data_IF_403303531196
#
_entry.id   IF_403303531196
#
_cell.length_a   1.000
_cell.length_b   1.000
_cell.length_c   1.000
_cell.angle_alpha   90.00
_cell.angle_beta   90.00
_cell.angle_gamma   90.00
#
_symmetry.space_group_name_H-M   'P 1'
#
loop_
_entity.id
_entity.type
_entity.pdbx_description
1 polymer ?
#
# COMPACT_ATOMS: atom_id res chain seq x y z
N UNK A 1 -16.84 -16.57 70.48
CA UNK A 1 -16.34 -15.36 69.12
C UNK A 1 -15.24 -15.95 68.63
N UNK A 2 -14.01 -16.98 68.83
CA UNK A 2 -13.06 -17.01 68.14
C UNK A 2 -13.23 -17.89 66.44
N UNK A 3 -14.11 -18.28 66.14
CA UNK A 3 -13.86 -19.53 65.18
C UNK A 3 -14.22 -18.58 63.78
N UNK A 4 -15.06 -17.58 63.89
CA UNK A 4 -14.70 -16.79 62.10
C UNK A 4 -13.81 -15.86 61.52
N UNK A 5 -12.85 -15.23 63.01
CA UNK A 5 -11.55 -14.69 62.35
C UNK A 5 -10.21 -15.68 61.77
N UNK A 6 -10.79 -16.98 62.30
CA UNK A 6 -9.57 -17.83 61.24
C UNK A 6 -10.34 -18.38 60.01
N UNK A 7 -11.26 -18.40 59.76
CA UNK A 7 -11.84 -18.19 58.34
C UNK A 7 -11.59 -17.34 57.42
N UNK A 8 -11.80 -16.45 57.80
CA UNK A 8 -11.10 -14.73 57.00
C UNK A 8 -9.51 -14.57 56.83
N UNK A 9 -8.80 -15.52 57.46
CA UNK A 9 -7.39 -15.49 57.56
C UNK A 9 -6.57 -16.06 56.49
N UNK A 10 -7.47 -17.22 56.33
CA UNK A 10 -7.21 -18.20 55.09
C UNK A 10 -7.72 -18.03 53.59
N UNK A 11 -8.31 -16.79 53.59
CA UNK A 11 -9.01 -16.38 52.38
C UNK A 11 -7.77 -15.68 51.32
N UNK A 12 -7.37 -14.81 52.37
CA UNK A 12 -6.28 -13.18 51.83
C UNK A 12 -5.24 -14.33 51.85
N UNK A 13 -4.38 -15.74 51.84
CA UNK A 13 -3.47 -15.92 52.30
C UNK A 13 -2.65 -17.03 50.82
N UNK A 14 -4.03 -17.19 50.09
CA UNK A 14 -3.52 -17.63 48.84
C UNK A 14 -3.34 -16.60 47.71
N UNK A 15 -1.78 -16.68 47.84
CA UNK A 15 -0.87 -16.27 47.11
C UNK A 15 -1.34 -15.61 45.96
N UNK A 16 -0.59 -14.48 45.92
CA UNK A 16 -0.36 -13.01 45.64
C UNK A 16 0.73 -12.72 44.75
N UNK A 17 1.24 -13.87 44.30
CA UNK A 17 2.49 -13.75 43.34
C UNK A 17 2.52 -12.89 42.23
N UNK A 18 3.04 -11.79 42.76
CA UNK A 18 2.89 -10.69 41.92
C UNK A 18 4.27 -11.16 40.45
N UNK A 19 4.26 -10.81 39.21
CA UNK A 19 5.08 -11.20 38.49
C UNK A 19 6.44 -10.42 39.03
N UNK A 20 7.41 -10.94 38.74
CA UNK A 20 8.39 -10.35 39.36
C UNK A 20 9.61 -9.28 38.26
N UNK A 21 9.74 -8.06 38.39
CA UNK A 21 10.57 -7.47 37.73
C UNK A 21 11.29 -7.68 36.66
N UNK A 22 12.34 -8.75 37.15
CA UNK A 22 12.87 -9.60 36.21
C UNK A 22 12.36 -10.34 34.91
N UNK A 23 11.59 -10.84 35.53
CA UNK A 23 10.69 -11.58 34.20
C UNK A 23 9.91 -10.67 33.38
N UNK A 24 9.61 -9.39 33.60
CA UNK A 24 9.03 -8.55 32.84
C UNK A 24 10.10 -7.98 32.06
N UNK A 25 11.42 -7.65 32.64
CA UNK A 25 12.70 -7.25 31.91
C UNK A 25 12.97 -8.42 31.15
N UNK A 26 13.17 -9.40 31.12
CA UNK A 26 14.00 -10.75 30.44
C UNK A 26 12.99 -10.48 28.89
N UNK A 27 11.47 -10.49 29.07
CA UNK A 27 10.77 -10.53 27.93
C UNK A 27 10.45 -9.56 27.19
N UNK A 28 10.68 -7.88 28.23
CA UNK A 28 10.53 -6.89 26.74
C UNK A 28 11.90 -6.33 26.05
N UNK A 29 13.04 -6.99 27.16
CA UNK A 29 14.36 -7.36 25.85
C UNK A 29 14.34 -8.11 24.71
N UNK A 30 13.89 -9.57 24.66
CA UNK A 30 13.62 -10.48 23.55
C UNK A 30 12.51 -10.06 22.74
N UNK A 31 11.23 -9.77 22.87
CA UNK A 31 10.77 -8.42 22.29
C UNK A 31 11.02 -7.16 21.18
N UNK A 32 12.12 -7.03 22.16
CA UNK A 32 13.01 -5.72 21.76
C UNK A 32 14.31 -6.08 20.14
N UNK A 33 14.86 -7.35 20.80
CA UNK A 33 15.62 -7.96 20.00
C UNK A 33 14.85 -8.04 18.48
N UNK A 34 13.81 -9.03 18.64
CA UNK A 34 12.89 -9.82 17.74
C UNK A 34 12.02 -8.54 16.59
N UNK A 35 12.01 -6.97 17.56
CA UNK A 35 11.22 -6.07 16.85
C UNK A 35 12.41 -5.19 16.27
N UNK A 36 13.10 -5.30 16.46
CA UNK A 36 14.49 -4.50 15.78
C UNK A 36 14.64 -4.90 14.31
N UNK A 37 14.74 -6.36 14.11
CA UNK A 37 14.65 -7.57 12.71
C UNK A 37 13.68 -6.93 12.77
N UNK A 38 12.64 -7.50 13.00
CA UNK A 38 11.41 -7.56 12.46
C UNK A 38 10.56 -6.31 11.31
N UNK A 39 10.93 -5.04 12.24
CA UNK A 39 10.68 -4.18 11.34
C UNK A 39 10.55 -3.24 10.27
N UNK A 40 12.08 -3.12 10.16
CA UNK A 40 12.69 -2.69 8.74
C UNK A 40 12.32 -3.70 7.36
N UNK A 41 12.48 -5.19 7.79
CA UNK A 41 11.99 -6.10 6.88
C UNK A 41 10.05 -6.16 6.99
N UNK A 42 9.58 -5.66 7.55
CA UNK A 42 7.84 -5.70 7.48
C UNK A 42 7.68 -4.27 6.82
N UNK A 43 8.39 -3.14 6.90
CA UNK A 43 8.67 -1.86 6.01
C UNK A 43 8.73 -2.35 4.22
N UNK A 44 9.88 -3.16 4.22
CA UNK A 44 9.93 -3.70 2.88
C UNK A 44 9.02 -4.21 2.55
N UNK A 45 8.32 -5.14 2.72
CA UNK A 45 7.30 -6.09 2.21
C UNK A 45 6.02 -4.95 2.07
N UNK A 46 5.55 -3.87 3.12
CA UNK A 46 4.69 -3.22 2.94
C UNK A 46 4.58 -2.25 1.15
N UNK A 47 6.32 -1.75 1.25
CA UNK A 47 6.73 -0.79 0.00
C UNK A 47 6.76 -1.71 -0.91
N UNK A 48 6.86 -3.22 -0.92
CA UNK A 48 6.47 -3.71 -1.85
C UNK A 48 5.44 -4.11 -2.44
N UNK A 49 4.44 -4.31 -1.56
CA UNK A 49 3.27 -4.70 -1.74
C UNK A 49 2.65 -3.14 -1.98
N UNK A 50 2.56 -1.79 -1.53
CA UNK A 50 2.19 -0.68 -2.44
C UNK A 50 2.88 -0.33 -3.79
N UNK A 51 3.88 -0.81 -4.01
CA UNK A 51 4.75 -0.59 -5.44
C UNK A 51 3.99 -1.61 -6.28
N UNK A 52 3.79 -2.89 -5.74
CA UNK A 52 2.88 -3.88 -6.49
C UNK A 52 1.21 -3.29 -6.95
N UNK A 53 0.67 -2.56 -6.35
CA UNK A 53 -0.66 -2.06 -6.08
C UNK A 53 -0.61 -0.86 -7.02
N UNK A 54 0.44 0.09 -7.41
CA UNK A 54 0.84 0.83 -8.04
C UNK A 54 0.44 0.23 -9.46
N UNK A 55 1.29 -0.55 -9.87
CA UNK A 55 1.55 -1.34 -11.00
C UNK A 55 0.33 -1.96 -11.72
N UNK A 56 -0.62 -2.45 -10.77
CA UNK A 56 -1.87 -2.87 -10.54
C UNK A 56 -3.14 -1.77 -10.98
N UNK A 57 -2.94 -0.80 -10.64
CA UNK A 57 -3.45 0.19 -11.06
C UNK A 57 -3.58 0.97 -12.40
N UNK A 58 -1.97 1.30 -12.81
CA UNK A 58 -1.48 1.35 -14.02
C UNK A 58 -1.53 0.41 -14.64
N UNK A 59 -1.90 -0.69 -14.64
CA UNK A 59 -2.67 -1.65 -15.57
C UNK A 59 -3.86 -1.37 -16.23
N UNK A 60 -4.48 -1.01 -14.82
CA UNK A 60 -5.86 -0.94 -15.24
C UNK A 60 -6.21 0.76 -16.19
N UNK A 61 -5.40 1.58 -15.37
CA UNK A 61 -5.48 2.71 -16.61
C UNK A 61 -5.09 2.66 -17.99
N UNK A 62 -3.83 2.05 -17.85
CA UNK A 62 -3.92 1.43 -19.85
C UNK A 62 -5.13 0.66 -20.32
N UNK A 63 -5.36 -0.13 -19.37
CA UNK A 63 -6.59 -0.79 -20.02
C UNK A 63 -8.06 -0.38 -20.34
N UNK A 64 -8.42 1.12 -19.43
CA UNK A 64 -9.34 1.84 -19.56
C UNK A 64 -9.12 2.51 -20.78
N UNK A 65 -7.81 3.49 -20.83
CA UNK A 65 -7.93 4.03 -22.25
C UNK A 65 -8.29 3.59 -23.27
N UNK A 66 -7.50 2.29 -23.29
CA UNK A 66 -7.57 1.50 -24.51
C UNK A 66 -9.19 0.91 -24.85
N UNK A 67 -10.10 0.46 -23.35
CA UNK A 67 -11.43 0.29 -23.60
C UNK A 67 -12.18 1.42 -24.37
N UNK A 68 -11.73 2.75 -23.98
CA UNK A 68 -12.50 3.91 -24.10
C UNK A 68 -12.21 4.50 -25.80
N UNK A 69 -11.11 4.39 -26.01
CA UNK A 69 -10.39 4.27 -27.40
C UNK A 69 -11.30 3.51 -28.14
N UNK A 70 -11.69 2.31 -28.33
CA UNK A 70 -12.01 1.55 -28.74
C UNK A 70 -13.09 1.46 -29.14
N UNK A 71 -14.13 1.75 -28.32
CA UNK A 71 -15.67 2.25 -27.92
C UNK A 71 -15.73 3.67 -28.96
N UNK A 72 -14.67 4.67 -29.40
CA UNK A 72 -14.69 5.54 -29.88
C UNK A 72 -14.16 5.31 -31.45
N UNK A 73 -13.46 6.79 -31.74
CA UNK A 73 -12.98 6.11 -33.43
C UNK A 73 -11.32 5.23 -33.17
N UNK A 74 -11.01 4.85 -32.59
CA UNK A 74 -9.87 4.74 -32.02
C UNK A 74 -8.28 5.63 -31.93
N UNK A 75 -8.63 6.32 -31.67
CA UNK A 75 -7.52 7.77 -31.52
C UNK A 75 -7.87 7.79 -29.87
N UNK A 76 -6.67 8.35 -29.41
CA UNK A 76 -5.88 8.44 -27.88
C UNK A 76 -6.39 9.95 -27.72
N UNK A 77 -6.68 10.74 -26.88
CA UNK A 77 -6.97 11.86 -26.31
C UNK A 77 -5.46 12.88 -26.31
N UNK A 78 -5.25 13.97 -27.17
CA UNK A 78 -4.29 14.84 -27.00
C UNK A 78 -3.56 14.86 -25.71
N UNK A 79 -4.94 15.40 -24.82
CA UNK A 79 -4.03 15.43 -23.36
C UNK A 79 -5.30 14.85 -22.31
N UNK A 80 -4.56 14.27 -21.35
CA UNK A 80 -5.57 13.76 -20.10
C UNK A 80 -5.40 14.46 -18.90
N UNK A 81 -5.55 14.93 -17.84
CA UNK A 81 -5.40 15.38 -16.41
C UNK A 81 -5.45 14.05 -15.41
N UNK A 82 -4.83 14.25 -14.42
CA UNK A 82 -5.12 12.86 -13.51
C UNK A 82 -6.63 12.69 -13.09
N UNK A 83 -7.02 14.06 -12.69
CA UNK A 83 -8.81 14.32 -12.36
C UNK A 83 -9.23 13.57 -13.85
N UNK A 84 -8.97 13.53 -14.64
CA UNK A 84 -9.89 13.06 -16.06
C UNK A 84 -9.61 11.64 -16.30
N UNK A 85 -8.34 11.03 -15.71
CA UNK A 85 -7.95 9.44 -15.73
C UNK A 85 -8.83 8.84 -14.91
N UNK A 86 -9.61 9.28 -13.81
CA UNK A 86 -9.91 9.49 -12.21
C UNK A 86 -11.22 9.57 -12.02
N UNK A 87 -11.80 9.69 -13.19
CA UNK A 87 -13.42 10.34 -13.38
C UNK A 87 -14.30 9.68 -14.66
N UNK A 88 -15.50 10.18 -14.89
CA UNK A 88 -16.30 9.96 -15.99
C UNK A 88 -16.22 9.13 -16.90
N UNK A 89 -16.09 8.70 -17.91
CA UNK A 89 -15.64 7.71 -18.87
C UNK A 89 -14.38 6.73 -18.54
N UNK A 90 -13.40 6.94 -18.43
CA UNK A 90 -11.97 6.30 -17.87
C UNK A 90 -12.36 5.59 -16.11
N UNK A 91 -12.58 6.11 -15.25
CA UNK A 91 -13.56 5.55 -13.82
C UNK A 91 -14.31 4.84 -14.20
N UNK A 92 -15.03 4.80 -15.28
CA UNK A 92 -16.48 3.69 -15.76
C UNK A 92 -15.59 2.60 -16.29
N UNK A 93 -14.76 3.04 -17.01
CA UNK A 93 -14.03 2.08 -17.77
C UNK A 93 -12.75 1.25 -16.88
N UNK A 94 -12.65 1.30 -15.46
CA UNK A 94 -11.47 0.56 -14.34
C UNK A 94 -10.44 1.51 -14.08
N UNK A 95 -10.40 2.93 -14.51
CA UNK A 95 -8.95 3.72 -14.27
C UNK A 95 -9.39 4.60 -12.71
N UNK A 96 -8.45 4.32 -11.81
CA UNK A 96 -8.49 4.30 -10.72
C UNK A 96 -6.87 4.63 -10.08
N UNK A 97 -6.85 5.72 -9.51
CA UNK A 97 -5.46 6.36 -8.19
C UNK A 97 -6.10 5.47 -6.92
N UNK A 98 -5.33 4.56 -6.39
CA UNK A 98 -4.91 3.77 -5.46
C UNK A 98 -3.99 4.84 -4.64
N UNK A 99 -4.70 4.43 -3.11
CA UNK A 99 -3.89 5.21 -2.02
C UNK A 99 -2.29 5.43 -2.39
N UNK A 100 -2.19 3.96 -3.02
CA UNK A 100 -0.07 3.86 -3.12
C UNK A 100 0.37 4.99 -3.95
N UNK A 101 -0.55 5.03 -4.86
CA UNK A 101 -0.27 5.96 -6.08
C UNK A 101 -0.08 7.31 -5.58
N UNK A 102 1.09 7.94 -5.68
CA UNK A 102 1.06 9.50 -5.40
C UNK A 102 0.45 9.89 -6.46
N UNK A 103 1.05 10.23 -7.86
CA UNK A 103 0.72 10.85 -8.83
C UNK A 103 0.48 9.91 -10.07
N UNK A 104 -0.14 10.24 -11.09
CA UNK A 104 -0.85 9.33 -12.72
C UNK A 104 -0.59 10.25 -13.50
N UNK A 105 0.01 10.17 -14.73
CA UNK A 105 -0.10 11.56 -15.77
C UNK A 105 0.34 10.05 -16.77
N UNK A 106 -0.30 11.16 -17.74
CA UNK A 106 -0.46 10.70 -19.26
C UNK A 106 0.13 11.43 -20.69
N UNK A 107 0.69 11.17 -21.00
CA UNK A 107 1.33 11.51 -22.38
C UNK A 107 1.19 11.05 -23.56
N UNK A 108 0.27 11.60 -24.51
CA UNK A 108 0.40 11.33 -26.11
C UNK A 108 1.81 10.97 -26.70
N UNK A 109 1.93 10.15 -27.28
CA UNK A 109 3.00 9.94 -28.26
C UNK A 109 2.65 9.46 -29.62
N UNK A 110 3.22 10.09 -31.23
CA UNK A 110 2.32 10.21 -32.55
C UNK A 110 1.62 9.28 -32.64
N UNK A 111 1.64 7.74 -31.96
CA UNK A 111 0.60 6.80 -32.62
C UNK A 111 0.68 5.84 -31.36
N UNK A 112 0.49 6.24 -30.08
CA UNK A 112 0.12 5.62 -29.17
C UNK A 112 -0.12 6.41 -27.49
N UNK A 113 0.46 6.24 -26.52
CA UNK A 113 0.10 6.83 -25.32
C UNK A 113 0.83 5.94 -24.26
N UNK A 114 1.90 7.18 -23.29
CA UNK A 114 2.67 6.86 -22.21
C UNK A 114 2.00 6.86 -21.19
N UNK A 115 1.37 6.00 -20.03
CA UNK A 115 0.62 6.17 -18.70
C UNK A 115 1.95 6.07 -17.92
N UNK A 116 2.09 7.02 -16.75
CA UNK A 116 2.64 6.56 -15.49
C UNK A 116 2.31 7.33 -14.10
N UNK A 117 2.91 6.29 -13.15
CA UNK A 117 2.62 6.51 -11.87
C UNK A 117 3.92 6.68 -11.07
N UNK A 118 3.67 7.41 -9.68
CA UNK A 118 4.62 7.41 -9.00
C UNK A 118 4.43 6.59 -7.85
N UNK A 119 5.04 6.13 -6.96
CA UNK A 119 4.58 5.17 -5.74
C UNK A 119 4.99 6.06 -4.72
N UNK A 120 3.97 6.15 -3.37
CA UNK A 120 3.96 7.01 -2.41
C UNK A 120 4.85 6.52 -1.80
N UNK A 121 5.68 5.23 -2.15
CA UNK A 121 7.02 4.52 -0.97
C UNK A 121 8.45 5.56 -1.72
N UNK A 122 8.32 6.26 -3.06
CA UNK A 122 9.36 7.07 -2.90
C UNK A 122 9.02 8.01 -4.17
N UNK A 123 9.68 9.08 -4.56
CA UNK A 123 9.23 10.11 -5.79
C UNK A 123 10.33 9.24 -7.02
N UNK A 124 11.40 8.07 -6.74
CA UNK A 124 11.94 7.80 -7.68
C UNK A 124 11.82 5.98 -8.05
N UNK A 125 10.48 6.36 -6.97
CA UNK A 125 9.44 4.32 -8.01
C UNK A 125 8.41 4.88 -9.07
N UNK A 126 8.99 5.06 -9.98
CA UNK A 126 8.08 5.62 -11.13
C UNK A 126 8.31 3.90 -12.06
N UNK A 127 6.55 4.30 -12.00
CA UNK A 127 5.88 3.02 -13.31
C UNK A 127 5.51 3.48 -14.27
N UNK A 128 5.73 3.37 -15.51
CA UNK A 128 5.56 3.17 -16.77
C UNK A 128 4.43 1.70 -17.61
N UNK A 129 3.79 2.21 -18.28
CA UNK A 129 2.95 1.66 -19.54
C UNK A 129 2.25 2.10 -20.88
N UNK A 130 2.61 1.21 -21.54
CA UNK A 130 2.28 2.07 -23.09
C UNK A 130 1.25 1.69 -23.92
N UNK A 131 0.81 1.88 -24.92
CA UNK A 131 -0.20 1.30 -25.50
C UNK A 131 0.29 -0.43 -26.02
N UNK A 132 1.50 -0.11 -26.29
CA UNK A 132 2.29 -1.80 -26.78
C UNK A 132 2.53 -2.40 -25.51
N UNK A 133 3.59 -2.02 -24.71
CA UNK A 133 4.04 -2.56 -23.53
C UNK A 133 3.24 -2.46 -21.88
N UNK A 134 3.59 -3.66 -21.49
CA UNK A 134 3.24 -3.54 -19.88
C UNK A 134 3.86 -2.98 -19.20
N UNK A 135 3.50 -2.68 -17.87
CA UNK A 135 3.64 -1.91 -16.67
C UNK A 135 5.51 -2.52 -16.61
N UNK A 136 5.99 -1.52 -16.85
CA UNK A 136 7.45 -1.23 -16.36
C UNK A 136 7.86 -0.19 -15.25
N UNK A 137 9.48 -0.05 -14.62
CA UNK A 137 9.67 0.52 -14.08
C UNK A 137 10.61 1.67 -14.91
N UNK A 138 10.63 3.08 -14.64
CA UNK A 138 10.43 4.02 -15.34
C UNK A 138 9.91 5.24 -15.60
N UNK A 139 10.28 6.24 -15.99
CA UNK A 139 9.27 7.72 -16.63
C UNK A 139 9.02 7.20 -18.05
N UNK A 140 7.49 7.99 -18.41
CA UNK A 140 7.21 7.79 -19.59
C UNK A 140 8.61 8.67 -20.20
N UNK A 141 8.97 7.90 -22.28
CA UNK A 141 10.11 8.61 -22.50
C UNK A 141 9.34 9.76 -22.88
N UNK A 142 9.40 10.97 -22.95
CA UNK A 142 9.44 12.66 -23.24
C UNK A 142 9.40 12.65 -24.29
#
# INVERSE_FOLDING_TARGET
MGKLDARRKGLLKDGEKGFTLIELLVVVIIIGILAAIAIPVYIGVQNNAKDSAVKSDLANVKTAIVSVASQGDGSFPATLTQAQLTAGEYASAGSTKGASTKTLSYTKTTNGFCVQAVSTTADTKIFNATDTTGVASGACAS
#
